data_IF_682727640148
#
_entry.id   IF_682727640148
#
_cell.length_a   1.000
_cell.length_b   1.000
_cell.length_c   1.000
_cell.angle_alpha   90.00
_cell.angle_beta   90.00
_cell.angle_gamma   90.00
#
_symmetry.space_group_name_H-M   'P 1'
#
loop_
_entity.id
_entity.type
_entity.pdbx_description
1 polymer ?
#
# COMPACT_ATOMS: atom_id res chain seq x y z
N UNK A 1 17.12 -9.40 33.97
CA UNK A 1 17.73 -9.11 32.80
C UNK A 1 15.78 -7.88 31.97
N UNK A 2 15.77 -7.03 31.76
CA UNK A 2 14.39 -6.45 31.29
C UNK A 2 14.55 -6.61 29.91
N UNK A 3 13.36 -7.81 29.58
CA UNK A 3 13.63 -8.01 27.88
C UNK A 3 13.56 -6.58 26.89
N UNK A 4 14.14 -6.20 26.53
CA UNK A 4 14.06 -4.63 25.62
C UNK A 4 13.97 -4.70 23.93
N UNK A 5 12.24 -5.54 23.53
CA UNK A 5 12.03 -5.87 22.77
C UNK A 5 10.82 -5.31 22.23
N UNK A 6 10.39 -4.91 21.36
CA UNK A 6 9.14 -4.49 20.90
C UNK A 6 8.76 -5.72 19.63
N UNK A 7 7.89 -6.16 19.48
CA UNK A 7 6.77 -6.68 18.71
C UNK A 7 5.95 -6.08 17.87
N UNK A 8 5.56 -6.20 16.75
CA UNK A 8 4.64 -5.61 15.92
C UNK A 8 3.85 -6.61 14.96
N UNK A 9 2.61 -6.66 15.42
CA UNK A 9 1.82 -7.27 14.56
C UNK A 9 0.96 -6.68 13.52
N UNK A 10 1.32 -6.94 12.47
CA UNK A 10 1.58 -6.31 11.17
C UNK A 10 0.03 -7.30 10.12
N UNK A 11 -0.90 -7.07 9.45
CA UNK A 11 -1.59 -7.17 8.45
C UNK A 11 -0.61 -7.80 7.50
N UNK A 12 0.61 -7.04 6.58
CA UNK A 12 1.06 -7.45 6.09
C UNK A 12 2.69 -6.88 6.43
N UNK A 13 3.80 -7.34 5.83
CA UNK A 13 5.26 -6.30 5.81
C UNK A 13 5.90 -6.78 5.25
N UNK A 14 6.88 -6.12 4.33
CA UNK A 14 7.88 -6.32 2.99
C UNK A 14 8.84 -5.49 3.59
N UNK A 15 10.05 -6.41 3.07
CA UNK A 15 11.36 -5.37 3.53
C UNK A 15 11.75 -4.73 2.20
N UNK A 16 12.32 -3.60 2.11
CA UNK A 16 12.48 -2.76 1.25
C UNK A 16 13.19 -3.41 -0.30
N UNK A 17 13.97 -4.25 -0.14
CA UNK A 17 14.74 -5.18 -1.18
C UNK A 17 13.26 -5.97 -1.91
N UNK A 18 12.64 -6.32 -1.15
CA UNK A 18 11.48 -7.54 -1.84
C UNK A 18 10.25 -6.67 -2.74
N UNK A 19 10.42 -4.96 -2.42
CA UNK A 19 9.24 -4.31 -3.13
C UNK A 19 9.32 -4.43 -4.41
N UNK A 20 8.31 -5.03 -5.12
CA UNK A 20 8.57 -4.88 -6.75
C UNK A 20 7.41 -3.77 -7.10
N UNK A 21 8.88 -2.53 -7.77
CA UNK A 21 8.13 -1.36 -8.10
C UNK A 21 7.06 -1.57 -9.25
N UNK A 22 7.27 -2.60 -10.37
CA UNK A 22 6.29 -2.45 -10.93
C UNK A 22 4.89 -2.95 -10.77
N UNK A 23 4.82 -3.97 -9.85
CA UNK A 23 3.85 -4.29 -9.45
C UNK A 23 3.17 -2.96 -9.31
N UNK A 24 4.01 -2.27 -7.93
CA UNK A 24 3.91 -1.15 -6.70
C UNK A 24 2.83 0.33 -7.94
N UNK A 25 3.52 0.66 -8.76
CA UNK A 25 2.95 1.46 -10.00
C UNK A 25 1.58 0.86 -10.64
N UNK A 26 1.65 -0.72 -11.20
CA UNK A 26 0.26 -1.20 -11.63
C UNK A 26 -0.81 -1.14 -10.94
N UNK A 27 -0.78 -1.38 -9.36
CA UNK A 27 -1.60 -1.46 -8.41
C UNK A 27 -1.69 0.51 -8.38
N UNK A 28 -0.72 0.95 -8.58
CA UNK A 28 -1.85 2.24 -7.90
C UNK A 28 -2.49 3.23 -9.01
N UNK A 29 -2.02 3.03 -10.45
CA UNK A 29 -3.01 3.24 -11.78
C UNK A 29 -4.38 2.56 -11.86
N UNK A 30 -4.41 1.21 -11.61
CA UNK A 30 -5.50 0.70 -11.54
C UNK A 30 -6.72 1.02 -10.53
N UNK A 31 -6.44 1.19 -9.07
CA UNK A 31 -6.24 2.27 -7.78
C UNK A 31 -7.20 3.28 -8.37
N UNK A 32 -6.54 4.10 -9.01
CA UNK A 32 -6.60 5.17 -9.38
C UNK A 32 -7.76 5.57 -10.67
N UNK A 33 -7.68 4.73 -11.88
CA UNK A 33 -8.66 4.14 -12.06
C UNK A 33 -9.92 3.61 -12.26
N UNK A 34 -10.28 3.31 -10.78
CA UNK A 34 -11.25 2.63 -10.31
C UNK A 34 -11.96 3.80 -9.22
N UNK A 35 -11.00 4.72 -8.75
CA UNK A 35 -11.44 5.76 -8.12
C UNK A 35 -11.73 7.09 -8.94
N UNK A 36 -11.29 7.30 -10.14
CA UNK A 36 -12.14 8.00 -10.90
C UNK A 36 -13.46 7.65 -11.58
N UNK A 37 -14.21 6.28 -11.37
CA UNK A 37 -15.43 6.11 -11.68
C UNK A 37 -16.47 6.79 -10.97
N UNK A 38 -17.16 7.54 -11.20
CA UNK A 38 -18.46 8.55 -10.46
C UNK A 38 -19.49 7.78 -9.61
N UNK A 39 -19.82 6.48 -10.36
CA UNK A 39 -21.19 4.85 -10.23
C UNK A 39 -20.23 4.53 -9.04
N UNK A 40 -19.05 4.76 -8.30
CA UNK A 40 -18.07 3.79 -7.43
C UNK A 40 -19.26 3.72 -5.99
N UNK A 41 -19.11 2.88 -5.72
CA UNK A 41 -20.04 2.39 -3.91
C UNK A 41 -19.07 2.77 -3.11
N UNK A 42 -20.09 3.90 -1.74
CA UNK A 42 -19.02 4.20 -0.90
C UNK A 42 -17.91 2.91 -0.34
N UNK A 43 -18.58 1.88 -0.11
CA UNK A 43 -17.96 0.60 0.44
C UNK A 43 -16.47 0.38 -0.49
N UNK A 44 -16.75 0.57 -2.06
CA UNK A 44 -16.00 -0.14 -3.10
C UNK A 44 -14.95 1.17 -3.48
N UNK A 45 -15.17 2.41 -2.82
CA UNK A 45 -14.57 3.48 -2.90
C UNK A 45 -13.37 3.53 -1.55
N UNK A 46 -13.91 3.18 -0.46
CA UNK A 46 -12.97 3.00 0.73
C UNK A 46 -12.19 1.82 0.67
N UNK A 47 -12.28 0.75 -0.01
CA UNK A 47 -11.31 -0.41 -0.41
C UNK A 47 -10.71 0.16 -1.40
N UNK A 48 -10.95 0.72 -2.42
CA UNK A 48 -9.80 1.34 -3.47
C UNK A 48 -9.06 2.36 -2.73
N UNK A 49 -9.64 3.43 -2.13
CA UNK A 49 -8.62 4.09 -1.05
C UNK A 49 -7.58 3.65 -0.27
N UNK A 50 -8.03 2.14 0.10
CA UNK A 50 -6.74 1.07 0.84
C UNK A 50 -5.90 1.00 0.38
N UNK A 51 -6.36 0.61 -1.28
CA UNK A 51 -5.25 -0.01 -2.07
C UNK A 51 -4.06 0.71 -2.59
N UNK A 52 -4.74 1.88 -2.85
CA UNK A 52 -4.12 2.78 -3.23
C UNK A 52 -3.09 3.70 -2.45
N UNK A 53 -3.02 4.00 -1.30
CA UNK A 53 -2.69 4.15 -0.51
C UNK A 53 -2.01 3.40 0.08
N UNK A 54 -1.38 1.85 0.04
CA UNK A 54 -0.45 0.65 0.42
C UNK A 54 0.34 1.14 -0.74
N UNK A 55 -0.38 1.18 -2.21
CA UNK A 55 0.55 1.50 -3.63
C UNK A 55 1.81 2.79 -3.53
N UNK A 56 1.21 3.56 -3.34
CA UNK A 56 2.02 5.12 -2.73
C UNK A 56 3.11 4.61 -2.07
N UNK A 57 2.62 3.95 -0.73
CA UNK A 57 3.54 4.16 0.44
C UNK A 57 4.86 2.46 0.18
N UNK A 58 4.49 1.79 -0.66
CA UNK A 58 5.40 0.84 -1.23
C UNK A 58 6.01 1.38 -2.24
N UNK A 59 5.97 2.58 -2.63
CA UNK A 59 6.31 3.28 -4.51
C UNK A 59 7.54 4.51 -3.23
N UNK A 60 6.80 5.10 -2.46
CA UNK A 60 7.49 6.06 -1.79
C UNK A 60 9.22 5.57 -1.13
N UNK A 61 8.45 4.56 -0.53
CA UNK A 61 9.74 3.82 0.00
C UNK A 61 10.70 3.41 -0.68
N UNK A 62 10.12 3.01 -1.93
CA UNK A 62 11.39 2.48 -3.29
C UNK A 62 11.93 3.95 -3.36
N UNK A 63 11.53 4.65 -3.36
CA UNK A 63 12.43 6.40 -4.39
C UNK A 63 13.32 6.45 -2.89
N UNK A 64 13.00 6.31 -2.29
CA UNK A 64 14.17 6.83 -0.83
C UNK A 64 15.45 6.12 -0.59
N UNK A 65 16.04 5.39 -1.31
CA UNK A 65 17.26 4.52 -1.20
C UNK A 65 17.76 4.74 -2.49
#
# INVERSE_FOLDING_TARGET
MTDNRVTILAETGEFLHEIDRERAERARSQAEEKLSNPDLSEEEFSVTQKKLFRAIARLENSENN
#
